data_IF_140868282240
#
_entry.id   IF_140868282240
#
_cell.length_a   1.000
_cell.length_b   1.000
_cell.length_c   1.000
_cell.angle_alpha   90.00
_cell.angle_beta   90.00
_cell.angle_gamma   90.00
#
_symmetry.space_group_name_H-M   'P 1'
#
loop_
_entity.id
_entity.type
_entity.pdbx_description
1 polymer ?
#
# COMPACT_ATOMS: atom_id res chain seq x y z
N UNK A 1 -3.83 -65.59 35.70
CA UNK A 1 -4.56 -64.44 34.25
C UNK A 1 -5.22 -63.18 34.96
N UNK A 2 -5.01 -62.49 36.06
CA UNK A 2 -5.75 -61.31 36.35
C UNK A 2 -4.96 -59.87 36.82
N UNK A 3 -4.09 -59.41 36.24
CA UNK A 3 -3.41 -58.39 36.65
C UNK A 3 -2.51 -57.54 35.13
N UNK A 4 -3.09 -58.11 34.26
CA UNK A 4 -2.79 -57.76 32.39
C UNK A 4 -3.82 -56.63 32.07
N UNK A 5 -5.05 -56.64 32.37
CA UNK A 5 -5.85 -55.85 32.18
C UNK A 5 -5.89 -54.50 32.87
N UNK A 6 -5.67 -53.83 33.48
CA UNK A 6 -5.76 -52.74 34.99
C UNK A 6 -4.54 -51.76 33.95
N UNK A 7 -3.65 -51.47 33.70
CA UNK A 7 -2.58 -51.29 32.76
C UNK A 7 -2.43 -50.25 31.44
N UNK A 8 -3.89 -50.87 31.00
CA UNK A 8 -4.04 -50.46 29.46
C UNK A 8 -5.37 -49.56 29.64
N UNK A 9 -6.02 -49.61 30.90
CA UNK A 9 -7.30 -48.65 30.66
C UNK A 9 -6.80 -47.34 31.23
N UNK A 10 -5.35 -47.20 32.25
CA UNK A 10 -4.91 -45.90 32.65
C UNK A 10 -4.07 -45.14 31.92
N UNK A 11 -3.69 -45.56 30.84
CA UNK A 11 -2.58 -45.07 29.27
C UNK A 11 -3.62 -43.96 28.55
N UNK A 12 -5.07 -45.13 28.24
CA UNK A 12 -6.09 -44.44 27.19
C UNK A 12 -6.70 -43.37 27.76
N UNK A 13 -6.60 -43.00 28.93
CA UNK A 13 -7.29 -41.21 29.39
C UNK A 13 -6.37 -40.24 29.18
N UNK A 14 -5.01 -40.59 28.84
CA UNK A 14 -3.81 -39.50 28.39
C UNK A 14 -4.07 -38.73 27.18
N UNK A 15 -4.16 -39.27 26.52
CA UNK A 15 -4.30 -39.25 25.01
C UNK A 15 -5.89 -38.42 24.58
N UNK A 16 -6.64 -38.52 25.82
CA UNK A 16 -7.57 -37.28 25.30
C UNK A 16 -7.61 -35.74 25.70
N UNK A 17 -6.84 -35.61 26.79
CA UNK A 17 -6.54 -34.25 26.82
C UNK A 17 -5.20 -33.42 26.26
N UNK A 18 -5.10 -34.21 25.25
CA UNK A 18 -3.64 -33.19 24.42
C UNK A 18 -4.42 -32.80 23.00
N UNK A 19 -5.93 -33.58 22.42
CA UNK A 19 -6.58 -32.76 21.71
C UNK A 19 -7.58 -31.61 21.42
N UNK A 20 -8.06 -31.20 23.04
CA UNK A 20 -8.57 -30.21 23.28
C UNK A 20 -8.20 -29.02 23.28
N UNK A 21 -6.79 -28.80 23.19
CA UNK A 21 -5.82 -28.02 23.79
C UNK A 21 -5.37 -26.82 22.48
N UNK A 22 -5.51 -28.02 21.24
CA UNK A 22 -4.27 -27.52 20.82
C UNK A 22 -5.72 -27.09 19.30
N UNK A 23 -7.11 -27.46 19.74
CA UNK A 23 -8.46 -26.73 18.79
C UNK A 23 -8.41 -25.00 19.32
N UNK A 24 -8.27 -24.79 20.29
CA UNK A 24 -8.66 -23.65 21.02
C UNK A 24 -7.37 -22.59 20.77
N UNK A 25 -5.82 -23.47 20.11
CA UNK A 25 -4.67 -22.47 19.95
C UNK A 25 -4.76 -21.89 18.41
N UNK A 26 -5.48 -23.21 17.33
CA UNK A 26 -5.36 -22.85 15.75
C UNK A 26 -6.03 -22.19 15.85
N UNK A 27 -7.91 -21.68 16.40
CA UNK A 27 -8.89 -20.58 16.32
C UNK A 27 -8.38 -19.09 16.57
N UNK A 28 -7.54 -19.29 17.70
CA UNK A 28 -7.16 -17.98 17.76
C UNK A 28 -5.56 -17.29 16.66
N UNK A 29 -5.07 -18.07 16.07
CA UNK A 29 -4.16 -18.01 15.21
C UNK A 29 -4.77 -17.64 14.34
N UNK A 30 -5.68 -17.99 13.66
CA UNK A 30 -6.31 -17.82 12.45
C UNK A 30 -6.97 -16.43 12.60
N UNK A 31 -7.95 -16.37 13.53
CA UNK A 31 -8.83 -15.13 13.95
C UNK A 31 -7.64 -14.03 14.00
N UNK A 32 -6.35 -13.74 13.98
CA UNK A 32 -5.58 -12.79 13.70
C UNK A 32 -5.05 -12.99 12.72
N UNK A 33 -4.67 -13.86 11.93
CA UNK A 33 -4.39 -13.51 10.74
C UNK A 33 -5.78 -12.63 10.00
N UNK A 34 -6.85 -13.47 9.84
CA UNK A 34 -8.10 -12.82 9.33
C UNK A 34 -8.53 -11.33 9.96
N UNK A 35 -7.79 -11.06 10.67
CA UNK A 35 -7.95 -9.29 11.38
C UNK A 35 -7.12 -8.63 10.49
N UNK A 36 -5.70 -9.57 10.57
CA UNK A 36 -4.84 -8.43 10.04
C UNK A 36 -4.89 -8.59 8.03
N UNK A 37 -5.31 -9.18 7.71
CA UNK A 37 -5.86 -9.32 6.16
C UNK A 37 -7.01 -8.32 6.15
N UNK A 38 -7.88 -8.35 6.40
CA UNK A 38 -8.88 -7.03 6.96
C UNK A 38 -8.47 -5.92 7.08
N UNK A 39 -7.55 -5.38 7.82
CA UNK A 39 -6.19 -4.17 8.27
C UNK A 39 -5.61 -4.45 6.40
N UNK A 40 -4.62 -4.88 6.39
CA UNK A 40 -4.24 -4.76 4.86
C UNK A 40 -5.13 -4.27 3.47
N UNK A 41 -6.18 -5.42 3.58
CA UNK A 41 -7.29 -4.27 2.68
C UNK A 41 -7.96 -3.25 2.73
N UNK A 42 -8.15 -3.03 3.85
CA UNK A 42 -7.99 -1.36 4.43
C UNK A 42 -7.34 -0.56 3.83
N UNK A 43 -6.14 -0.63 4.49
CA UNK A 43 -5.06 0.13 4.26
C UNK A 43 -4.62 0.03 2.98
N UNK A 44 -4.67 -0.89 1.73
CA UNK A 44 -4.85 -0.94 0.39
C UNK A 44 -5.95 -0.28 -0.62
N UNK A 45 -7.32 -0.07 0.44
CA UNK A 45 -8.24 0.51 -0.29
C UNK A 45 -8.11 2.19 -0.18
N UNK A 46 -7.27 2.47 0.43
CA UNK A 46 -7.23 3.94 1.07
C UNK A 46 -6.09 4.55 0.38
N UNK A 47 -4.54 3.24 0.40
CA UNK A 47 -3.43 3.62 -0.72
C UNK A 47 -4.23 4.06 -2.44
N UNK A 48 -5.45 3.24 -3.17
CA UNK A 48 -6.09 3.08 -4.14
C UNK A 48 -6.74 4.30 -4.02
N UNK A 49 -7.45 5.10 -3.53
CA UNK A 49 -8.20 6.34 -3.26
C UNK A 49 -7.09 7.50 -3.19
N UNK A 50 -5.83 7.36 -2.52
CA UNK A 50 -5.46 8.44 -2.69
C UNK A 50 -4.67 8.32 -4.09
N UNK A 51 -4.17 7.52 -4.75
CA UNK A 51 -3.43 7.33 -5.86
C UNK A 51 -4.56 8.18 -7.09
N UNK A 52 -5.61 7.76 -7.12
CA UNK A 52 -6.91 8.19 -8.08
C UNK A 52 -7.03 9.76 -7.71
N UNK A 53 -7.12 9.96 -6.27
CA UNK A 53 -7.03 11.77 -6.05
C UNK A 53 -5.65 12.29 -6.46
N UNK A 54 -4.64 11.49 -6.35
CA UNK A 54 -3.37 12.24 -7.47
C UNK A 54 -3.12 12.35 -8.96
N UNK A 55 -4.07 11.54 -9.11
CA UNK A 55 -4.48 11.34 -10.93
C UNK A 55 -5.12 12.68 -11.17
N UNK A 56 -5.95 12.90 -10.51
CA UNK A 56 -7.03 13.65 -10.75
C UNK A 56 -6.81 15.38 -10.44
N UNK A 57 -5.71 15.00 -9.35
CA UNK A 57 -4.80 16.82 -9.34
C UNK A 57 -3.91 17.04 -10.36
N UNK A 58 -3.10 15.83 -10.78
CA UNK A 58 -2.39 15.74 -11.72
C UNK A 58 -3.30 16.24 -13.07
N UNK A 59 -4.16 16.02 -13.55
CA UNK A 59 -5.01 16.17 -14.66
C UNK A 59 -5.19 17.68 -14.97
N UNK A 60 -5.71 18.10 -13.48
CA UNK A 60 -6.24 19.55 -13.30
C UNK A 60 -4.26 20.78 -13.59
N UNK A 61 -3.43 20.10 -13.33
CA UNK A 61 -2.31 20.49 -13.13
C UNK A 61 -1.86 20.59 -14.58
N UNK A 62 -2.32 20.20 -15.10
CA UNK A 62 -2.14 19.71 -16.69
C UNK A 62 -3.02 20.73 -17.86
N UNK A 63 -3.82 20.43 -17.48
CA UNK A 63 -5.00 21.37 -17.89
C UNK A 63 -4.69 23.08 -17.50
N UNK A 64 -4.48 23.35 -16.15
CA UNK A 64 -3.68 24.78 -16.35
C UNK A 64 -2.58 24.76 -16.68
N UNK A 65 -1.76 24.15 -16.39
CA UNK A 65 -0.57 24.25 -17.52
C UNK A 65 -0.66 24.94 -18.66
N UNK A 66 -1.65 23.51 -19.40
CA UNK A 66 -1.57 24.59 -20.84
C UNK A 66 -2.41 25.49 -21.45
N UNK A 67 -2.57 26.21 -20.24
CA UNK A 67 -3.38 27.85 -20.55
C UNK A 67 -2.18 28.88 -20.38
N UNK A 68 -0.98 28.39 -20.06
CA UNK A 68 -0.23 29.29 -19.21
C UNK A 68 1.50 28.66 -19.89
N UNK A 69 1.33 28.06 -20.69
CA UNK A 69 2.48 27.44 -21.66
C UNK A 69 2.52 28.56 -22.91
N UNK A 70 4.03 28.66 -22.85
CA UNK A 70 4.33 29.31 -24.43
C UNK A 70 5.27 28.19 -25.01
N UNK A 71 5.80 28.06 -26.22
CA UNK A 71 6.01 26.87 -27.38
C UNK A 71 7.27 26.31 -26.98
N UNK A 72 7.88 26.75 -26.01
CA UNK A 72 9.49 26.48 -25.77
C UNK A 72 10.04 26.42 -23.97
N UNK A 73 8.69 26.18 -23.20
CA UNK A 73 8.75 25.93 -21.90
C UNK A 73 9.26 24.72 -21.33
N UNK A 74 10.99 24.82 -21.52
CA UNK A 74 11.62 23.45 -20.64
C UNK A 74 11.38 22.83 -19.57
N UNK A 75 11.03 23.85 -18.38
CA UNK A 75 10.90 23.53 -16.92
C UNK A 75 9.71 23.04 -16.97
N UNK A 76 8.85 23.12 -17.89
CA UNK A 76 6.99 22.06 -17.90
C UNK A 76 7.54 21.14 -18.07
N UNK A 77 8.41 20.64 -19.69
CA UNK A 77 8.02 19.32 -19.59
C UNK A 77 9.01 18.37 -18.61
N UNK A 78 9.82 19.33 -17.81
CA UNK A 78 10.80 18.14 -16.39
C UNK A 78 9.31 17.97 -15.46
N UNK A 79 8.74 18.75 -15.10
CA UNK A 79 7.74 19.07 -14.18
C UNK A 79 6.67 17.71 -14.43
N UNK A 80 6.39 18.05 -15.78
CA UNK A 80 5.31 17.05 -15.99
C UNK A 80 5.97 15.53 -16.39
N UNK A 81 7.22 15.44 -16.72
CA UNK A 81 7.91 13.85 -16.91
C UNK A 81 7.96 14.10 -14.95
N UNK A 82 8.50 14.16 -14.12
CA UNK A 82 8.08 14.12 -13.14
C UNK A 82 7.15 13.83 -12.16
N UNK A 83 6.02 14.09 -12.58
CA UNK A 83 4.37 13.86 -12.01
C UNK A 83 4.25 12.37 -12.70
N UNK A 84 4.61 12.22 -13.82
CA UNK A 84 3.95 10.94 -14.69
C UNK A 84 4.85 10.01 -13.86
N UNK A 85 6.62 10.36 -13.81
CA UNK A 85 7.13 9.21 -12.67
C UNK A 85 6.83 9.09 -11.34
N UNK A 86 6.07 9.89 -10.62
CA UNK A 86 5.39 9.42 -9.34
C UNK A 86 4.29 8.70 -9.41
N UNK A 87 2.98 8.77 -10.36
CA UNK A 87 2.16 8.28 -10.60
C UNK A 87 2.44 7.25 -11.36
N UNK A 88 3.68 6.33 -12.02
CA UNK A 88 4.65 5.28 -12.35
C UNK A 88 4.33 4.45 -10.98
N UNK A 89 5.54 4.98 -10.11
CA UNK A 89 5.40 4.66 -9.13
C UNK A 89 4.95 4.10 -8.31
N UNK A 90 3.49 5.25 -7.96
CA UNK A 90 2.63 4.76 -7.08
C UNK A 90 1.42 3.88 -7.64
N UNK A 91 1.43 3.35 -8.73
CA UNK A 91 0.82 2.24 -9.88
C UNK A 91 1.52 0.84 -9.36
N UNK A 92 2.55 1.20 -9.16
CA UNK A 92 3.65 -0.10 -8.56
C UNK A 92 3.58 -0.57 -7.57
N UNK A 93 3.31 0.58 -6.53
CA UNK A 93 3.13 0.63 -5.38
C UNK A 93 1.54 -0.11 -4.93
N UNK A 94 -0.10 0.09 -5.58
CA UNK A 94 -0.78 -0.77 -5.85
C UNK A 94 -0.78 -1.97 -6.25
N UNK A 95 0.07 -2.32 -7.37
CA UNK A 95 0.39 -3.87 -7.72
C UNK A 95 0.84 -4.65 -6.80
N UNK A 96 1.70 -4.32 -5.95
CA UNK A 96 2.33 -4.60 -4.86
C UNK A 96 1.41 -5.16 -3.99
N UNK A 97 0.71 -3.93 -3.90
CA UNK A 97 -0.23 -4.20 -2.52
C UNK A 97 -1.22 -5.39 -2.85
N UNK A 98 -1.76 -5.31 -4.18
CA UNK A 98 -2.94 -6.34 -4.96
C UNK A 98 -2.02 -7.72 -4.96
N UNK A 99 -0.85 -7.95 -4.92
CA UNK A 99 -0.13 -9.26 -5.03
C UNK A 99 -0.26 -9.68 -3.48
N UNK A 100 -0.15 -8.75 -2.14
CA UNK A 100 0.05 -8.95 -0.99
C UNK A 100 -0.87 -9.42 -0.68
N UNK A 101 -2.46 -8.90 -0.98
CA UNK A 101 -3.72 -9.31 -0.41
C UNK A 101 -3.83 -10.76 -0.86
N UNK A 102 -3.46 -10.68 -2.13
CA UNK A 102 -3.54 -12.28 -2.82
C UNK A 102 -2.73 -13.08 -2.39
N UNK A 103 -1.55 -13.02 -1.72
CA UNK A 103 -0.83 -14.10 -0.80
C UNK A 103 -1.57 -14.55 0.18
N UNK A 104 -2.03 -13.03 0.92
CA UNK A 104 -2.65 -13.47 2.28
C UNK A 104 -4.58 -14.59 2.55
N UNK A 105 -4.49 -13.91 1.10
CA UNK A 105 -6.02 -14.91 1.38
C UNK A 105 -5.60 -16.20 0.80
N UNK A 106 -4.48 -16.40 0.17
CA UNK A 106 -3.64 -17.81 0.09
C UNK A 106 -3.52 -18.26 0.97
N UNK A 107 -2.60 -17.61 2.02
CA UNK A 107 -2.36 -17.71 3.04
C UNK A 107 -2.75 -18.26 4.45
N UNK A 108 -4.36 -17.57 4.18
CA UNK A 108 -5.35 -18.22 5.29
C UNK A 108 -6.33 -19.08 4.55
N UNK A 109 -6.24 -19.29 3.12
CA UNK A 109 -6.80 -21.05 2.64
C UNK A 109 -6.05 -22.01 3.10
N UNK A 110 -4.94 -21.88 2.66
CA UNK A 110 -4.14 -22.72 3.29
C UNK A 110 -4.12 -23.77 4.82
N UNK A 111 -4.15 -22.00 5.58
CA UNK A 111 -4.59 -22.41 6.91
C UNK A 111 -5.60 -23.00 7.79
N UNK A 112 -6.47 -22.83 6.84
CA UNK A 112 -8.37 -23.39 6.62
C UNK A 112 -8.02 -24.49 6.58
N UNK A 113 -8.04 -24.97 4.84
CA UNK A 113 -7.71 -26.28 4.67
C UNK A 113 -6.90 -27.16 5.11
N UNK A 114 -5.58 -26.83 6.40
CA UNK A 114 -4.90 -27.50 6.67
C UNK A 114 -3.25 -28.11 5.95
N UNK A 115 -2.98 -27.15 4.56
CA UNK A 115 -2.76 -27.88 3.62
C UNK A 115 -1.32 -27.16 3.77
N UNK A 116 -0.56 -26.64 4.47
CA UNK A 116 0.52 -26.55 5.66
C UNK A 116 0.82 -26.04 6.59
N UNK A 117 1.81 -26.92 7.66
CA UNK A 117 2.10 -26.52 9.05
C UNK A 117 1.83 -24.86 9.63
N UNK A 118 1.51 -25.17 10.63
CA UNK A 118 1.39 -23.44 11.22
C UNK A 118 2.71 -22.93 11.20
N UNK A 119 3.82 -23.52 11.77
CA UNK A 119 4.94 -22.51 11.72
C UNK A 119 5.54 -22.52 10.35
N UNK A 120 5.36 -22.77 9.37
CA UNK A 120 5.57 -22.48 7.73
C UNK A 120 4.71 -21.29 7.34
N UNK A 121 3.03 -21.30 8.21
CA UNK A 121 2.57 -20.06 7.85
C UNK A 121 2.62 -18.79 8.67
N UNK A 122 3.57 -18.97 9.86
CA UNK A 122 3.79 -18.02 10.41
C UNK A 122 4.85 -17.61 9.74
N UNK A 123 6.04 -18.07 9.03
CA UNK A 123 7.29 -17.89 8.96
C UNK A 123 6.35 -16.74 7.74
N UNK A 124 5.61 -17.60 6.28
CA UNK A 124 5.13 -16.54 5.90
C UNK A 124 4.42 -15.50 6.09
N UNK A 125 3.95 -15.56 6.58
CA UNK A 125 2.72 -14.41 7.47
C UNK A 125 4.27 -13.36 7.79
N UNK A 126 5.31 -13.46 8.55
CA UNK A 126 5.85 -12.13 9.15
C UNK A 126 7.01 -11.78 7.90
N UNK A 127 6.82 -12.70 7.01
CA UNK A 127 7.40 -12.04 5.98
C UNK A 127 6.95 -11.40 4.86
N UNK A 128 5.12 -11.53 4.71
CA UNK A 128 4.23 -10.56 4.02
C UNK A 128 4.20 -9.00 5.38
N UNK A 129 4.06 -9.32 6.47
CA UNK A 129 4.36 -8.00 7.21
C UNK A 129 5.36 -7.18 6.98
N UNK A 130 6.90 -8.05 7.01
CA UNK A 130 7.73 -7.08 6.72
C UNK A 130 7.78 -6.48 5.49
N UNK A 131 7.43 -7.09 4.31
CA UNK A 131 6.77 -6.35 3.05
C UNK A 131 5.52 -5.32 3.37
N UNK A 132 5.11 -5.47 4.15
CA UNK A 132 3.76 -4.48 4.15
C UNK A 132 4.28 -3.23 4.43
N UNK A 133 4.68 -3.62 5.96
CA UNK A 133 5.66 -2.20 6.61
C UNK A 133 6.64 -1.33 5.29
N UNK A 134 7.13 -1.87 4.32
CA UNK A 134 8.19 -1.56 3.80
C UNK A 134 7.23 -0.55 2.61
N UNK A 135 6.20 -1.28 2.10
CA UNK A 135 5.14 -0.84 1.02
C UNK A 135 4.73 0.78 1.62
N UNK A 136 4.12 0.31 3.35
CA UNK A 136 3.74 1.58 3.88
C UNK A 136 4.55 2.73 3.92
N UNK A 137 6.02 2.04 4.11
CA UNK A 137 7.43 3.75 3.89
C UNK A 137 7.03 4.09 2.84
N UNK A 138 6.84 3.16 1.76
CA UNK A 138 7.36 4.13 0.38
C UNK A 138 6.06 4.48 -0.23
N UNK A 139 4.95 4.34 0.29
CA UNK A 139 3.59 4.93 -0.07
C UNK A 139 3.98 6.45 0.88
N UNK A 140 4.52 6.61 2.47
CA UNK A 140 3.94 7.74 2.63
C UNK A 140 5.41 8.67 1.80
N UNK A 141 6.43 8.12 1.53
CA UNK A 141 7.55 8.72 0.78
C UNK A 141 6.90 9.46 -0.75
N UNK A 142 6.27 8.66 -1.14
CA UNK A 142 5.39 9.26 -2.33
C UNK A 142 4.38 10.52 -1.94
N UNK A 143 3.07 9.93 -0.93
CA UNK A 143 2.72 10.89 -0.49
C UNK A 143 3.90 12.45 -0.35
N UNK A 144 4.66 12.57 0.30
CA UNK A 144 5.90 13.50 0.51
C UNK A 144 6.22 14.08 -0.71
N UNK A 145 6.57 13.33 -1.58
CA UNK A 145 7.36 13.73 -3.30
C UNK A 145 6.31 14.34 -4.05
N UNK A 146 4.77 14.18 -3.71
CA UNK A 146 3.95 14.67 -4.14
C UNK A 146 3.16 15.82 -3.73
N UNK A 147 3.45 16.42 -2.61
CA UNK A 147 3.25 17.39 -1.63
C UNK A 147 4.25 18.55 -2.27
N UNK A 148 5.59 17.87 -2.28
CA UNK A 148 6.12 19.05 -2.81
C UNK A 148 6.38 19.71 -4.15
N UNK A 149 5.89 18.26 -5.20
CA UNK A 149 5.63 19.13 -6.36
C UNK A 149 4.23 19.53 -6.34
N UNK A 150 3.21 19.86 -5.94
CA UNK A 150 2.08 20.69 -5.85
C UNK A 150 2.87 21.49 -5.41
N UNK A 151 3.37 22.23 -4.84
CA UNK A 151 4.00 23.00 -4.27
C UNK A 151 4.78 23.83 -5.33
N UNK A 152 6.13 23.22 -5.75
CA UNK A 152 6.45 23.51 -7.15
C UNK A 152 5.78 24.25 -8.18
N UNK A 153 4.65 23.27 -8.53
CA UNK A 153 3.64 23.87 -9.82
C UNK A 153 3.18 24.89 -9.36
N UNK A 154 2.61 25.31 -8.23
CA UNK A 154 2.29 26.18 -7.36
C UNK A 154 3.01 27.80 -7.91
N UNK A 155 4.04 27.81 -7.42
CA UNK A 155 5.24 28.50 -7.36
C UNK A 155 5.50 28.69 -8.93
N UNK A 156 5.64 27.75 -9.91
CA UNK A 156 5.51 28.12 -11.67
C UNK A 156 4.55 28.88 -11.55
N UNK A 157 3.57 29.04 -11.55
CA UNK A 157 2.14 29.37 -12.08
C UNK A 157 2.12 30.80 -11.49
N UNK A 158 2.66 31.21 -10.48
CA UNK A 158 2.56 32.78 -9.97
C UNK A 158 3.76 32.97 -10.16
N UNK A 159 4.82 32.70 -10.80
CA UNK A 159 6.32 33.17 -11.52
C UNK A 159 5.79 33.81 -12.82
N UNK A 160 4.58 32.74 -13.92
CA UNK A 160 4.17 32.69 -14.75
C UNK A 160 2.86 34.36 -14.78
N UNK A 161 2.68 34.12 -13.98
CA UNK A 161 1.74 35.54 -13.61
C UNK A 161 2.40 36.77 -13.24
N UNK A 162 3.32 36.80 -12.32
CA UNK A 162 4.11 37.93 -12.48
C UNK A 162 4.82 38.19 -14.12
N UNK A 163 5.72 37.42 -14.58
CA UNK A 163 6.29 37.46 -15.97
C UNK A 163 4.93 38.40 -16.93
N UNK A 164 3.91 37.79 -17.02
CA UNK A 164 2.68 38.26 -17.80
C UNK A 164 2.93 39.97 -17.77
N UNK A 165 2.54 40.11 -16.25
CA UNK A 165 2.07 41.72 -15.79
C UNK A 165 3.70 42.68 -15.92
N UNK A 166 4.20 42.25 -15.74
CA UNK A 166 5.76 43.10 -16.14
C UNK A 166 6.15 43.30 -17.50
N UNK A 167 5.45 42.13 -18.46
CA UNK A 167 5.48 42.75 -19.98
C UNK A 167 4.56 43.82 -20.44
N UNK A 168 3.10 43.85 -19.60
CA UNK A 168 2.38 44.50 -20.18
C UNK A 168 2.53 45.86 -19.60
N UNK A 169 3.33 45.82 -18.37
CA UNK A 169 3.57 47.33 -18.12
C UNK A 169 4.66 48.30 -18.79
N UNK A 170 5.77 47.08 -19.32
CA UNK A 170 6.73 47.87 -20.44
C UNK A 170 6.36 48.43 -21.45
N UNK A 171 5.38 47.50 -22.38
CA UNK A 171 4.44 48.03 -22.95
C UNK A 171 3.54 49.61 -23.13
N UNK A 172 3.42 49.79 -21.92
CA UNK A 172 2.50 51.36 -21.84
C UNK A 172 3.83 52.44 -21.84
N UNK A 173 5.00 52.00 -21.03
CA UNK A 173 5.92 53.35 -21.20
C UNK A 173 6.55 53.61 -22.34
N UNK A 174 6.49 52.49 -23.42
CA UNK A 174 6.90 53.00 -24.74
C UNK A 174 5.63 53.63 -25.85
N UNK A 175 4.62 54.43 -25.38
CA UNK A 175 3.96 54.94 -25.96
C UNK A 175 3.64 56.54 -25.37
#
# INVERSE_FOLDING_TARGET
>A
MRKLTSTIFSMLVLLAFVACKDTKKDNDFHKELAKEHTTFETEHTSMKEAHKKMEQEHMKMVGEHNKVMSENDSLHVLMENDHNSVLKKHQAIIEKHDALISNHKTLESKHKDRSSTEEEIKTEHAKMKAEHETLKADHKKLEDDHTKMMKDHKQMLEEHSKEENTKDESSKEDH
#
